data_IF_683619446939
#
_entry.id   IF_683619446939
#
_cell.length_a   1.000
_cell.length_b   1.000
_cell.length_c   1.000
_cell.angle_alpha   90.00
_cell.angle_beta   90.00
_cell.angle_gamma   90.00
#
_symmetry.space_group_name_H-M   'P 1'
#
loop_
_entity.id
_entity.type
_entity.pdbx_description
1 polymer ?
#
# COMPACT_ATOMS: atom_id res chain seq x y z
N UNK A 1 -18.60 -0.16 -22.50
CA UNK A 1 -18.42 1.46 -21.84
C UNK A 1 -17.69 2.10 -22.56
N UNK A 2 -17.68 3.74 -22.90
CA UNK A 2 -17.36 4.12 -24.11
C UNK A 2 -16.36 4.85 -23.44
N UNK A 3 -14.79 4.91 -23.45
CA UNK A 3 -13.45 5.07 -23.51
C UNK A 3 -13.48 6.85 -22.92
N UNK A 4 -14.58 7.52 -23.30
CA UNK A 4 -14.78 8.66 -23.06
C UNK A 4 -15.31 8.87 -21.85
N UNK A 5 -16.15 7.66 -20.99
CA UNK A 5 -17.01 8.18 -19.99
C UNK A 5 -15.54 7.47 -18.62
N UNK A 6 -15.12 6.91 -19.20
CA UNK A 6 -13.78 5.96 -18.28
C UNK A 6 -12.46 7.22 -18.14
N UNK A 7 -12.20 8.19 -18.99
CA UNK A 7 -11.32 9.15 -19.03
C UNK A 7 -12.00 10.42 -18.06
N UNK A 8 -13.01 10.95 -18.23
CA UNK A 8 -13.93 11.26 -17.65
C UNK A 8 -14.00 11.30 -15.95
N UNK A 9 -14.51 9.69 -15.63
CA UNK A 9 -14.50 9.10 -14.42
C UNK A 9 -13.07 9.56 -13.79
N UNK A 10 -12.07 9.09 -14.59
CA UNK A 10 -10.52 9.47 -14.20
C UNK A 10 -10.31 11.19 -13.65
N UNK A 11 -10.29 11.73 -14.70
CA UNK A 11 -10.38 13.21 -14.80
C UNK A 11 -10.66 14.11 -13.48
N UNK A 12 -12.39 13.44 -12.96
CA UNK A 12 -13.03 13.82 -12.05
C UNK A 12 -12.23 13.77 -11.00
N UNK A 13 -11.80 12.40 -10.31
CA UNK A 13 -10.95 11.89 -8.69
C UNK A 13 -9.82 12.57 -8.95
N UNK A 14 -9.34 13.01 -10.04
CA UNK A 14 -8.16 13.61 -9.97
C UNK A 14 -8.30 15.43 -9.41
N UNK A 15 -9.24 15.93 -9.40
CA UNK A 15 -9.80 17.23 -8.55
C UNK A 15 -10.19 17.29 -7.27
N UNK A 16 -10.25 16.23 -6.62
CA UNK A 16 -10.73 16.20 -5.14
C UNK A 16 -9.29 16.50 -4.54
N UNK A 17 -8.98 17.50 -4.37
CA UNK A 17 -8.19 18.23 -3.20
C UNK A 17 -8.42 17.64 -1.95
N UNK A 18 -7.41 17.05 -1.26
CA UNK A 18 -7.51 15.83 0.03
C UNK A 18 -6.25 16.34 0.68
N UNK A 19 -6.54 17.23 1.80
CA UNK A 19 -5.19 17.69 2.68
C UNK A 19 -5.02 16.42 3.37
N UNK A 20 -3.66 15.66 3.51
CA UNK A 20 -3.99 14.57 4.51
C UNK A 20 -1.99 14.01 4.87
N UNK A 21 -2.74 12.93 6.08
CA UNK A 21 -1.69 12.45 6.56
C UNK A 21 -1.43 11.23 6.62
N UNK A 22 -0.37 10.08 7.24
CA UNK A 22 -0.02 9.31 6.57
C UNK A 22 -0.12 7.95 7.96
N UNK A 23 -0.59 6.85 7.66
CA UNK A 23 -0.07 5.41 8.27
C UNK A 23 0.57 4.84 6.63
N UNK A 24 1.19 3.64 7.23
CA UNK A 24 2.04 3.18 6.17
C UNK A 24 1.36 1.52 5.76
N UNK A 25 0.45 1.39 4.96
CA UNK A 25 0.17 0.37 4.17
C UNK A 25 1.22 0.30 2.73
N UNK A 26 1.71 -1.50 3.03
CA UNK A 26 2.83 -2.31 2.29
C UNK A 26 1.34 -2.35 0.95
N UNK A 27 1.78 -1.93 0.06
CA UNK A 27 1.36 -2.46 -1.31
C UNK A 27 1.89 -3.56 -2.08
N UNK A 28 1.77 -4.55 -2.15
CA UNK A 28 1.85 -6.21 -2.64
C UNK A 28 1.36 -6.41 -3.56
N UNK A 29 0.39 -6.08 -4.36
CA UNK A 29 -0.61 -6.59 -5.18
C UNK A 29 0.32 -6.38 -6.49
N UNK A 30 0.99 -4.69 -6.41
CA UNK A 30 1.71 -4.57 -8.04
C UNK A 30 2.25 -5.58 -8.63
N UNK A 31 3.24 -6.72 -7.78
CA UNK A 31 4.01 -7.80 -8.12
C UNK A 31 2.98 -9.15 -7.96
N UNK A 32 2.05 -8.96 -7.53
CA UNK A 32 1.30 -10.92 -7.34
C UNK A 32 1.02 -11.52 -8.48
N UNK A 33 0.64 -11.30 -9.66
CA UNK A 33 0.40 -11.63 -10.82
C UNK A 33 2.02 -11.98 -11.44
N UNK A 34 2.89 -11.26 -11.16
CA UNK A 34 4.25 -11.49 -11.96
C UNK A 34 5.03 -13.02 -11.01
N UNK A 35 4.44 -13.27 -10.14
CA UNK A 35 5.50 -14.25 -9.47
C UNK A 35 4.65 -15.80 -9.61
N UNK A 36 4.93 -15.97 -10.80
CA UNK A 36 4.96 -17.24 -11.44
C UNK A 36 5.59 -18.77 -11.36
N UNK A 37 6.70 -18.12 -10.70
CA UNK A 37 8.05 -19.54 -10.15
C UNK A 37 8.58 -19.78 -8.96
N UNK A 38 9.47 -20.42 -8.89
CA UNK A 38 10.17 -20.32 -7.64
C UNK A 38 10.56 -19.54 -6.85
N UNK A 39 11.21 -18.62 -7.33
CA UNK A 39 11.91 -17.18 -7.74
C UNK A 39 11.21 -15.78 -8.12
N UNK A 40 11.18 -14.63 -7.61
CA UNK A 40 11.31 -13.48 -7.92
C UNK A 40 11.67 -12.39 -6.78
N UNK A 41 12.56 -11.87 -7.36
CA UNK A 41 13.20 -10.76 -6.77
C UNK A 41 12.75 -9.02 -7.64
N UNK A 42 12.00 -8.56 -6.56
CA UNK A 42 11.19 -6.66 -7.20
C UNK A 42 12.04 -5.94 -6.48
N UNK A 43 12.51 -4.96 -7.22
CA UNK A 43 13.61 -3.76 -6.72
C UNK A 43 12.87 -2.61 -6.74
N UNK A 44 12.29 -1.75 -6.30
CA UNK A 44 11.24 -0.44 -6.59
C UNK A 44 11.92 0.94 -5.70
N UNK A 45 12.09 2.10 -6.67
CA UNK A 45 13.28 3.13 -6.12
C UNK A 45 12.46 4.19 -6.48
N UNK A 46 12.26 5.33 -5.88
CA UNK A 46 11.76 6.49 -5.89
C UNK A 46 12.96 7.50 -5.28
N UNK A 47 13.18 8.45 -6.03
CA UNK A 47 13.49 9.50 -5.12
C UNK A 47 13.11 10.76 -5.75
N UNK A 48 13.39 12.10 -4.52
CA UNK A 48 13.21 13.18 -4.82
C UNK A 48 14.29 14.44 -4.38
N UNK A 49 14.99 15.34 -4.88
CA UNK A 49 15.82 16.16 -4.46
C UNK A 49 15.60 17.72 -4.95
N UNK A 50 15.69 18.35 -3.80
CA UNK A 50 15.46 20.00 -4.61
C UNK A 50 16.52 20.29 -3.34
N UNK A 51 17.27 21.60 -3.74
CA UNK A 51 18.11 22.52 -3.06
C UNK A 51 18.03 23.67 -3.72
N UNK A 52 17.80 24.85 -2.70
CA UNK A 52 17.52 26.08 -2.99
C UNK A 52 17.15 27.17 -1.69
N UNK A 53 16.03 27.41 -1.32
CA UNK A 53 15.89 28.42 -0.14
C UNK A 53 15.06 27.14 0.58
N UNK A 54 14.79 26.03 -0.07
CA UNK A 54 14.04 25.11 0.83
C UNK A 54 14.85 23.71 0.44
N UNK A 55 15.40 23.25 1.10
CA UNK A 55 16.56 21.69 1.04
C UNK A 55 15.74 20.47 0.82
N UNK A 56 15.02 19.80 0.49
CA UNK A 56 14.11 18.83 0.45
C UNK A 56 14.87 17.37 -0.08
N UNK A 57 14.77 16.06 0.65
CA UNK A 57 15.61 14.81 -0.02
C UNK A 57 14.11 13.99 0.89
N UNK A 58 14.07 13.46 -0.30
CA UNK A 58 13.24 11.86 -0.49
C UNK A 58 13.72 11.11 -0.97
N UNK A 59 13.73 9.88 -0.24
CA UNK A 59 14.31 8.43 -1.17
C UNK A 59 13.10 7.60 -0.52
N UNK A 60 12.23 6.95 -0.99
CA UNK A 60 11.82 5.18 -0.50
C UNK A 60 12.00 4.33 -1.56
N UNK A 61 12.14 3.17 -0.82
CA UNK A 61 12.31 1.96 -1.88
C UNK A 61 11.36 0.63 -0.98
N UNK A 62 11.44 -0.20 -1.88
CA UNK A 62 10.24 -1.18 -1.17
C UNK A 62 11.60 -2.84 -2.00
N UNK A 63 11.76 -3.61 -1.46
CA UNK A 63 12.27 -4.79 -1.81
C UNK A 63 11.10 -5.97 -1.82
N UNK A 64 10.65 -6.98 -2.96
CA UNK A 64 9.73 -7.96 -2.49
C UNK A 64 10.33 -8.74 -3.07
N UNK A 65 10.68 -9.87 -1.82
CA UNK A 65 11.00 -11.66 -2.77
C UNK A 65 9.64 -12.21 -2.88
N UNK A 66 9.32 -13.29 -4.12
CA UNK A 66 8.10 -13.73 -3.83
C UNK A 66 8.76 -15.30 -3.97
N UNK A 67 7.69 -16.21 -4.05
CA UNK A 67 7.99 -17.39 -4.58
C UNK A 67 7.09 -18.31 -4.74
N UNK A 68 6.38 -18.94 -5.19
CA UNK A 68 4.91 -19.57 -5.98
C UNK A 68 5.51 -21.43 -6.27
N UNK A 69 4.94 -22.29 -5.54
CA UNK A 69 4.89 -23.47 -5.19
C UNK A 69 3.84 -24.14 -5.31
N UNK A 70 4.08 -24.91 -6.21
CA UNK A 70 3.21 -25.99 -7.01
C UNK A 70 1.67 -25.41 -7.36
N UNK A 71 1.68 -24.00 -8.26
CA UNK A 71 0.81 -23.31 -8.51
C UNK A 71 -0.21 -22.51 -7.46
N UNK A 72 -0.20 -23.55 -5.94
CA UNK A 72 -1.28 -23.07 -5.41
C UNK A 72 -0.63 -21.88 -4.35
N UNK A 73 0.68 -22.46 -3.80
CA UNK A 73 1.36 -21.95 -2.78
C UNK A 73 1.84 -20.46 -3.15
N UNK A 74 1.19 -19.31 -3.02
CA UNK A 74 2.35 -18.28 -3.00
C UNK A 74 2.86 -17.15 -1.55
N UNK A 75 4.10 -17.02 -2.05
CA UNK A 75 4.93 -16.65 -0.15
C UNK A 75 5.14 -15.30 -0.78
N UNK A 76 5.38 -14.41 0.11
CA UNK A 76 5.56 -13.31 -0.29
C UNK A 76 6.34 -12.60 1.09
N UNK A 77 7.48 -11.60 0.83
CA UNK A 77 8.38 -11.12 2.01
C UNK A 77 8.58 -9.35 0.90
N UNK A 78 7.86 -8.66 1.62
CA UNK A 78 8.12 -7.39 1.25
C UNK A 78 8.76 -6.37 2.60
N UNK A 79 9.54 -5.58 2.32
CA UNK A 79 10.26 -4.74 2.76
C UNK A 79 10.27 -3.32 2.50
N UNK A 80 9.86 -2.35 3.24
CA UNK A 80 10.06 -0.65 2.49
C UNK A 80 9.85 0.40 3.67
N UNK A 81 10.85 1.07 3.26
CA UNK A 81 11.92 2.45 3.57
C UNK A 81 10.90 3.64 2.63
N UNK A 82 10.77 4.44 3.65
CA UNK A 82 10.59 5.62 2.97
C UNK A 82 10.97 6.92 3.81
N UNK A 83 12.17 7.08 3.65
CA UNK A 83 13.00 8.45 4.66
C UNK A 83 12.75 9.50 3.31
N UNK A 84 12.86 10.49 4.28
CA UNK A 84 12.54 12.17 3.93
C UNK A 84 13.25 12.93 4.69
N UNK A 85 14.04 13.97 4.12
CA UNK A 85 14.36 15.25 5.28
C UNK A 85 14.35 16.60 4.43
N UNK A 86 13.85 17.17 5.15
CA UNK A 86 13.46 19.13 5.52
C UNK A 86 14.39 20.01 6.15
N UNK A 87 15.33 20.57 5.26
CA UNK A 87 16.41 21.40 5.68
C UNK A 87 17.39 20.56 6.93
N UNK A 88 17.78 19.48 6.34
CA UNK A 88 19.28 18.86 7.00
C UNK A 88 18.25 18.25 8.17
N UNK A 89 16.92 18.03 8.66
CA UNK A 89 16.22 17.79 9.39
C UNK A 89 15.64 16.30 8.95
N UNK A 90 15.55 15.24 9.37
CA UNK A 90 14.13 13.82 9.44
C UNK A 90 13.11 14.29 9.74
N UNK A 91 11.95 14.15 8.93
CA UNK A 91 10.84 14.32 9.13
C UNK A 91 9.59 12.94 9.04
N UNK A 92 10.37 12.25 8.01
CA UNK A 92 9.87 11.17 7.61
C UNK A 92 10.91 10.04 7.54
N UNK A 93 10.93 8.57 8.58
CA UNK A 93 11.51 7.77 8.41
C UNK A 93 10.26 6.71 8.71
N UNK A 94 9.85 5.74 8.69
CA UNK A 94 8.83 4.93 8.49
C UNK A 94 9.73 3.50 7.38
N UNK A 95 9.34 2.47 8.53
CA UNK A 95 10.31 1.32 7.72
C UNK A 95 9.25 -0.02 8.27
N UNK A 96 8.80 -0.52 7.29
CA UNK A 96 8.12 -1.57 7.43
C UNK A 96 8.52 -2.94 6.65
N UNK A 97 8.08 -4.02 7.51
CA UNK A 97 8.19 -5.52 6.34
C UNK A 97 7.26 -5.88 6.88
N UNK A 98 6.70 -6.85 5.66
CA UNK A 98 5.33 -7.69 5.68
C UNK A 98 5.87 -9.55 5.08
N UNK A 99 5.80 -10.17 6.01
CA UNK A 99 5.57 -11.39 4.67
C UNK A 99 3.98 -11.73 4.86
N UNK A 100 3.68 -12.55 3.60
CA UNK A 100 2.14 -12.69 3.19
C UNK A 100 2.13 -14.05 2.69
N UNK A 101 1.44 -14.96 2.92
CA UNK A 101 0.89 -16.16 2.46
C UNK A 101 -0.44 -15.95 1.52
N UNK A 102 -0.60 -16.76 0.60
CA UNK A 102 -1.91 -16.74 -0.41
C UNK A 102 -2.11 -18.39 -0.88
N UNK A 103 -3.12 -19.25 -0.23
CA UNK A 103 -3.37 -20.88 -0.60
C UNK A 103 -4.48 -20.33 -1.91
N UNK A 104 -4.26 -20.81 -3.19
CA UNK A 104 -5.19 -20.59 -4.24
C UNK A 104 -6.31 -21.50 -4.35
N UNK A 105 -7.00 -22.32 -3.26
CA UNK A 105 -7.97 -23.65 -3.88
C UNK A 105 -8.72 -23.67 -5.01
N UNK A 106 -8.97 -22.74 -5.53
CA UNK A 106 -9.15 -22.61 -7.01
C UNK A 106 -8.34 -21.61 -7.87
N UNK A 107 -7.42 -22.39 -8.40
CA UNK A 107 -5.95 -21.73 -9.18
C UNK A 107 -6.67 -20.88 -10.07
N UNK A 108 -7.36 -21.52 -11.25
CA UNK A 108 -8.00 -21.44 -12.64
C UNK A 108 -8.97 -19.17 -12.30
N UNK A 109 -9.49 -19.56 -11.20
CA UNK A 109 -10.56 -18.89 -10.72
C UNK A 109 -10.00 -17.26 -9.81
N UNK A 110 -8.57 -17.90 -9.85
CA UNK A 110 -8.03 -16.98 -8.67
C UNK A 110 -8.10 -16.59 -7.40
N UNK A 111 -9.36 -17.75 -7.18
CA UNK A 111 -9.97 -17.71 -5.44
C UNK A 111 -8.99 -18.56 -4.43
N UNK A 112 -8.59 -17.49 -3.53
CA UNK A 112 -7.10 -18.32 -2.47
C UNK A 112 -7.65 -17.53 -1.30
N UNK A 113 -7.07 -17.74 -0.02
CA UNK A 113 -7.20 -17.64 1.22
C UNK A 113 -5.51 -17.11 1.52
N UNK A 114 -5.87 -16.47 2.20
CA UNK A 114 -4.47 -15.14 2.71
C UNK A 114 -4.14 -14.84 4.22
N UNK A 115 -3.17 -15.33 4.78
CA UNK A 115 -2.70 -14.27 6.34
C UNK A 115 -1.57 -13.52 5.78
N UNK A 116 -1.07 -12.81 6.80
CA UNK A 116 -0.38 -12.30 6.93
C UNK A 116 0.43 -11.35 8.16
N UNK A 117 1.55 -11.46 8.30
CA UNK A 117 1.89 -10.39 9.65
C UNK A 117 2.99 -9.29 9.14
N UNK A 118 2.86 -8.29 9.79
CA UNK A 118 3.57 -6.99 9.15
C UNK A 118 3.99 -6.42 11.18
N UNK A 119 5.21 -6.05 10.46
CA UNK A 119 5.98 -5.77 11.23
C UNK A 119 6.35 -4.23 11.07
N UNK A 120 6.27 -2.57 11.70
CA UNK A 120 6.66 -1.41 11.37
C UNK A 120 7.29 -0.10 12.25
N UNK A 121 7.40 0.51 12.10
CA UNK A 121 7.41 1.83 12.86
C UNK A 121 6.90 3.48 11.46
N UNK A 122 6.61 4.18 12.05
CA UNK A 122 6.16 5.65 11.52
C UNK A 122 6.86 7.04 12.17
N UNK A 123 8.01 7.56 12.11
CA UNK A 123 8.21 8.19 12.62
C UNK A 123 7.19 9.70 12.50
N UNK A 124 6.69 9.93 11.72
CA UNK A 124 5.72 10.89 10.81
C UNK A 124 4.39 11.00 11.64
N UNK A 125 3.87 9.51 11.85
CA UNK A 125 2.68 9.02 13.14
C UNK A 125 2.79 8.55 14.14
N UNK A 126 4.23 9.64 14.65
CA UNK A 126 4.38 8.86 16.33
C UNK A 126 4.21 7.33 16.59
N UNK A 127 4.48 6.23 15.50
CA UNK A 127 4.02 5.38 15.97
C UNK A 127 5.42 4.50 16.06
N UNK A 128 5.86 4.15 17.40
CA UNK A 128 7.35 3.69 17.66
C UNK A 128 7.34 1.90 17.20
N UNK A 129 6.13 1.06 17.16
CA UNK A 129 5.91 -0.19 16.93
C UNK A 129 4.60 -0.32 16.11
N UNK A 130 4.24 -0.73 15.15
CA UNK A 130 3.28 -2.01 15.00
C UNK A 130 3.19 -3.42 14.77
N UNK A 131 2.33 -3.63 15.00
CA UNK A 131 2.21 -5.19 14.86
C UNK A 131 1.05 -5.52 14.55
N UNK A 132 0.56 -6.24 13.00
CA UNK A 132 -0.57 -6.58 12.48
C UNK A 132 -0.36 -8.09 11.94
N UNK A 133 -1.54 -8.52 12.51
CA UNK A 133 -1.53 -10.14 11.79
C UNK A 133 -2.91 -10.31 11.40
N UNK A 134 -3.36 -11.19 10.42
CA UNK A 134 -4.56 -11.17 9.69
C UNK A 134 -4.30 -12.37 8.85
N UNK A 135 -6.23 -12.39 8.49
CA UNK A 135 -6.37 -13.36 7.39
C UNK A 135 -8.05 -13.18 6.58
N UNK A 136 -7.69 -13.80 5.47
CA UNK A 136 -9.12 -13.52 4.43
C UNK A 136 -9.28 -14.44 3.32
N UNK A 137 -9.95 -14.05 2.91
CA UNK A 137 -10.66 -14.66 1.66
C UNK A 137 -10.40 -13.74 0.45
N UNK A 138 -10.16 -13.82 -0.65
CA UNK A 138 -10.23 -13.32 -1.98
C UNK A 138 -10.41 -13.81 -3.18
N UNK A 139 -11.57 -13.36 -3.97
CA UNK A 139 -12.16 -13.96 -5.06
C UNK A 139 -11.63 -13.06 -6.26
N UNK A 140 -11.44 -13.62 -7.47
CA UNK A 140 -11.73 -12.59 -8.43
C UNK A 140 -12.91 -12.69 -9.27
N UNK A 141 -13.26 -11.26 -9.59
CA UNK A 141 -14.85 -11.64 -9.93
C UNK A 141 -14.85 -11.20 -11.51
N UNK A 142 -14.07 -10.69 -11.96
CA UNK A 142 -13.56 -10.62 -13.31
C UNK A 142 -12.72 -11.68 -14.20
N UNK A 143 -12.69 -12.51 -14.83
CA UNK A 143 -11.71 -13.41 -14.89
C UNK A 143 -11.09 -13.13 -16.50
N UNK A 144 -10.73 -12.19 -16.34
CA UNK A 144 -10.54 -11.40 -18.02
C UNK A 144 -9.30 -11.68 -18.10
N UNK A 145 -8.47 -12.45 -18.90
CA UNK A 145 -6.84 -12.81 -18.98
C UNK A 145 -6.38 -11.62 -20.01
N UNK A 146 -7.27 -10.74 -20.66
CA UNK A 146 -6.20 -9.92 -21.63
C UNK A 146 -6.43 -8.54 -21.21
N UNK A 147 -7.52 -8.33 -20.64
CA UNK A 147 -7.93 -6.91 -20.24
C UNK A 147 -7.49 -6.24 -18.71
N UNK A 148 -7.33 -7.39 -17.81
CA UNK A 148 -7.29 -7.13 -16.91
C UNK A 148 -7.85 -7.96 -15.79
N UNK A 149 -7.79 -7.96 -14.30
CA UNK A 149 -9.11 -8.69 -13.37
C UNK A 149 -9.47 -7.54 -12.65
N UNK A 150 -10.65 -7.46 -11.55
CA UNK A 150 -11.22 -7.55 -10.76
C UNK A 150 -11.13 -8.04 -9.34
N UNK A 151 -10.61 -7.82 -8.53
CA UNK A 151 -10.11 -9.04 -7.15
C UNK A 151 -11.10 -8.34 -5.98
N UNK A 152 -11.75 -9.00 -5.09
CA UNK A 152 -12.28 -8.17 -3.86
C UNK A 152 -11.77 -9.69 -3.07
N UNK A 153 -11.42 -9.07 -1.53
CA UNK A 153 -11.29 -9.36 -0.29
C UNK A 153 -11.67 -9.08 1.06
N UNK A 154 -11.86 -10.30 1.55
CA UNK A 154 -12.81 -9.72 2.86
C UNK A 154 -11.99 -10.43 3.87
N UNK A 155 -11.41 -10.14 5.06
CA UNK A 155 -11.12 -10.34 6.26
C UNK A 155 -10.76 -9.45 7.63
N UNK A 156 -9.79 -10.29 8.43
CA UNK A 156 -9.72 -9.69 9.48
C UNK A 156 -8.48 -9.92 10.08
N UNK A 157 -7.83 -8.49 10.72
CA UNK A 157 -6.65 -8.65 11.31
C UNK A 157 -6.40 -8.30 12.66
N UNK A 158 -5.45 -8.48 13.28
CA UNK A 158 -5.13 -8.42 15.11
C UNK A 158 -4.09 -6.96 14.87
N UNK A 159 -4.41 -5.37 15.49
CA UNK A 159 -3.33 -4.75 15.54
C UNK A 159 -2.99 -4.11 17.10
N UNK A 160 -1.62 -4.37 16.95
CA UNK A 160 -0.88 -3.66 17.83
C UNK A 160 -0.06 -2.09 17.67
N UNK A 161 -0.34 -1.34 18.40
CA UNK A 161 0.42 0.10 17.98
C UNK A 161 0.72 0.55 19.06
N UNK A 162 2.19 1.15 19.28
CA UNK A 162 2.42 1.45 20.23
C UNK A 162 2.97 2.99 20.13
N UNK A 163 2.92 4.07 20.41
CA UNK A 163 3.15 5.57 20.56
C UNK A 163 3.86 6.17 21.74
N UNK A 164 5.60 6.69 21.48
CA UNK A 164 5.52 7.29 22.44
C UNK A 164 5.02 8.24 23.23
N UNK A 165 5.64 8.86 24.16
CA UNK A 165 5.19 10.49 24.98
C UNK A 165 5.89 11.29 23.46
N UNK A 166 4.73 12.31 23.51
CA UNK A 166 5.14 13.31 22.48
C UNK A 166 4.28 14.82 23.09
N UNK A 167 4.58 16.09 22.66
CA UNK A 167 4.49 16.99 23.23
C UNK A 167 3.84 18.39 22.02
N UNK A 168 2.03 18.34 22.02
CA UNK A 168 1.60 19.20 20.92
C UNK A 168 1.68 20.50 21.55
N UNK A 169 2.05 21.51 21.36
CA UNK A 169 2.14 22.99 21.87
C UNK A 169 2.65 22.78 23.59
N UNK A 170 1.16 22.84 24.54
CA UNK A 170 1.44 22.84 25.83
C UNK A 170 0.81 21.50 26.31
N UNK A 171 0.30 20.46 25.95
CA UNK A 171 -0.44 20.09 26.28
C UNK A 171 0.42 18.50 25.78
N UNK A 172 0.74 17.22 26.95
CA UNK A 172 1.90 16.46 26.40
C UNK A 172 0.87 15.37 27.24
N UNK A 173 1.34 14.12 25.57
CA UNK A 173 0.57 12.72 25.56
C UNK A 173 1.72 11.90 26.17
N UNK A 174 0.97 11.11 26.74
CA UNK A 174 1.59 9.96 27.27
C UNK A 174 1.71 8.90 26.75
N UNK A 175 3.01 7.83 26.80
CA UNK A 175 2.91 6.60 26.11
C UNK A 175 1.85 5.80 26.63
N UNK A 176 1.24 5.50 24.84
CA UNK A 176 0.19 4.65 24.92
C UNK A 176 0.73 3.07 23.99
N UNK A 177 -0.68 2.05 24.31
CA UNK A 177 -0.60 0.72 23.39
C UNK A 177 -1.47 0.76 23.14
N UNK A 178 -2.02 0.78 22.22
CA UNK A 178 -3.48 0.39 21.52
C UNK A 178 -3.37 -1.19 21.07
N UNK A 179 -4.58 -1.78 20.94
CA UNK A 179 -5.43 -3.44 20.87
C UNK A 179 -6.34 -2.90 19.73
N UNK A 180 -6.44 -3.65 18.71
CA UNK A 180 -7.60 -3.47 18.02
C UNK A 180 -7.75 -4.61 17.16
N UNK A 181 -9.20 -5.23 17.11
CA UNK A 181 -9.43 -6.07 15.94
C UNK A 181 -10.53 -5.49 15.11
N UNK A 182 -9.80 -5.56 13.62
CA UNK A 182 -10.24 -4.81 12.59
C UNK A 182 -10.82 -5.75 11.37
N UNK A 183 -11.95 -5.47 10.71
CA UNK A 183 -12.46 -5.97 9.91
C UNK A 183 -11.53 -4.91 8.17
N UNK A 184 -11.33 -5.82 7.58
CA UNK A 184 -11.36 -5.15 5.84
C UNK A 184 -11.85 -5.67 4.86
N UNK A 185 -12.08 -4.84 4.09
CA UNK A 185 -12.97 -4.77 2.79
C UNK A 185 -12.05 -4.24 1.56
N UNK A 186 -10.80 -5.37 1.22
CA UNK A 186 -9.95 -4.76 -0.19
C UNK A 186 -10.13 -5.04 -1.85
N UNK A 187 -10.02 -4.24 -2.56
CA UNK A 187 -10.50 -3.84 -3.88
C UNK A 187 -8.98 -4.19 -4.59
N UNK A 188 -9.05 -4.95 -5.13
CA UNK A 188 -7.46 -5.22 -6.29
C UNK A 188 -7.80 -4.91 -7.83
N UNK A 189 -7.70 -3.99 -8.40
CA UNK A 189 -8.01 -4.14 -10.12
C UNK A 189 -6.63 -3.72 -10.99
N UNK A 190 -6.60 -4.56 -12.10
CA UNK A 190 -5.73 -4.31 -12.78
C UNK A 190 -6.07 -4.32 -14.48
N UNK A 191 -6.12 -2.87 -14.79
CA UNK A 191 -6.23 -2.81 -16.24
C UNK A 191 -5.28 -2.71 -17.46
N UNK A 192 -5.24 -3.17 -17.93
CA UNK A 192 -3.99 -3.37 -19.35
C UNK A 192 -4.65 -2.89 -20.70
N UNK A 193 -3.98 -1.28 -20.87
CA UNK A 193 -4.37 -0.76 -22.40
C UNK A 193 -4.13 -1.42 -23.22
N UNK A 194 -2.72 -1.76 -23.28
CA UNK A 194 -1.79 -2.45 -24.09
C UNK A 194 -0.32 -3.60 -23.35
N UNK A 195 0.40 -3.78 -24.29
CA UNK A 195 1.14 -4.76 -23.60
C UNK A 195 2.53 -3.46 -23.21
N UNK A 196 2.81 -2.17 -22.58
CA UNK A 196 3.43 -1.29 -22.34
C UNK A 196 2.64 -1.19 -21.10
N UNK A 197 1.14 0.05 -21.48
CA UNK A 197 0.65 0.40 -20.22
C UNK A 197 -0.07 -0.25 -19.80
N UNK A 198 0.05 -0.56 -18.39
CA UNK A 198 -0.82 -1.18 -17.18
C UNK A 198 -1.60 -0.05 -16.50
N UNK A 199 -2.72 0.04 -15.89
CA UNK A 199 -2.85 0.74 -14.17
C UNK A 199 -3.03 -0.34 -13.24
N UNK A 200 -2.50 -0.65 -12.07
CA UNK A 200 -2.86 -1.00 -10.49
C UNK A 200 -3.50 -0.07 -9.83
N UNK A 201 -4.82 -0.36 -9.17
CA UNK A 201 -5.46 0.50 -8.33
C UNK A 201 -5.59 -1.00 -6.97
N UNK A 202 -5.48 -0.61 -5.66
CA UNK A 202 -5.96 -0.96 -4.79
C UNK A 202 -6.68 0.03 -3.89
N UNK A 203 -7.68 -0.40 -3.36
CA UNK A 203 -8.49 -0.14 -2.25
C UNK A 203 -8.51 -0.66 -0.59
N UNK A 204 -8.23 -0.37 0.17
CA UNK A 204 -8.20 -0.97 1.33
C UNK A 204 -8.82 -0.08 2.44
N UNK A 205 -10.46 -0.90 2.51
CA UNK A 205 -10.82 -0.03 4.14
C UNK A 205 -11.28 -0.90 5.18
N UNK A 206 -10.97 -0.63 6.23
CA UNK A 206 -10.54 -1.05 7.54
C UNK A 206 -11.77 -0.59 8.53
N UNK A 207 -12.29 -0.98 9.39
CA UNK A 207 -12.90 -0.62 10.45
C UNK A 207 -12.78 -1.46 11.80
N UNK A 208 -12.34 -0.57 12.86
CA UNK A 208 -12.55 -1.01 14.08
C UNK A 208 -13.54 -1.66 14.33
N UNK A 209 -13.64 -3.17 15.16
CA UNK A 209 -14.87 -3.76 15.29
C UNK A 209 -15.74 -3.86 16.27
N UNK A 210 -15.10 -3.17 17.33
CA UNK A 210 -15.70 -2.42 18.61
C UNK A 210 -16.57 -1.01 17.88
N UNK A 211 -16.08 -0.23 17.04
CA UNK A 211 -16.33 1.30 16.62
C UNK A 211 -16.43 0.81 15.11
N UNK A 212 -17.49 0.74 14.24
CA UNK A 212 -17.51 1.10 12.82
C UNK A 212 -17.07 2.17 12.59
N UNK A 213 -17.19 3.34 13.25
CA UNK A 213 -16.86 5.01 13.07
C UNK A 213 -15.21 5.05 13.18
N UNK A 214 -14.46 4.10 13.66
CA UNK A 214 -13.31 4.59 13.41
C UNK A 214 -13.29 3.80 11.97
N UNK A 215 -12.94 4.07 11.04
CA UNK A 215 -12.69 3.40 9.97
C UNK A 215 -11.29 4.23 9.18
N UNK A 216 -10.64 3.44 8.62
CA UNK A 216 -9.26 3.74 7.39
C UNK A 216 -9.75 3.40 6.11
N UNK A 217 -9.45 4.74 5.34
CA UNK A 217 -8.92 3.96 3.50
C UNK A 217 -7.56 4.46 2.82
N UNK A 218 -7.79 3.64 2.51
CA UNK A 218 -6.28 3.35 1.92
C UNK A 218 -6.62 2.90 0.41
N UNK A 219 -5.82 3.95 -0.88
CA UNK A 219 -6.13 4.11 -2.34
C UNK A 219 -4.70 4.31 -2.47
N UNK A 220 -4.49 3.29 -3.66
CA UNK A 220 -2.98 3.24 -4.27
C UNK A 220 -3.46 2.94 -5.61
N UNK A 221 -3.00 4.12 -6.65
CA UNK A 221 -2.53 3.58 -7.99
C UNK A 221 -1.68 3.85 -8.63
N UNK A 222 -1.42 2.76 -9.77
CA UNK A 222 0.12 2.99 -10.31
C UNK A 222 0.01 2.66 -11.55
N UNK A 223 0.04 4.03 -12.30
CA UNK A 223 0.04 3.79 -13.90
C UNK A 223 1.52 3.22 -14.15
N UNK A 224 1.74 1.80 -14.62
CA UNK A 224 2.92 1.62 -15.15
C UNK A 224 3.26 1.74 -16.74
N UNK A 225 4.77 1.86 -16.82
CA UNK A 225 5.13 1.97 -18.32
C UNK A 225 6.05 0.89 -18.77
N UNK A 226 5.92 -0.62 -19.20
CA UNK A 226 6.83 -1.54 -19.33
C UNK A 226 7.82 -1.29 -20.47
N UNK A 227 9.26 -1.09 -20.21
CA UNK A 227 10.28 -0.87 -20.68
C UNK A 227 10.38 -1.93 -21.78
N UNK A 228 11.08 -2.85 -20.60
CA UNK A 228 11.29 -3.68 -20.80
C UNK A 228 10.83 -5.06 -20.29
N UNK A 229 10.95 -6.39 -20.31
CA UNK A 229 11.00 -7.65 -19.30
C UNK A 229 11.46 -7.46 -17.59
N UNK A 230 12.51 -6.54 -17.51
CA UNK A 230 13.18 -6.65 -16.40
C UNK A 230 13.11 -4.88 -15.96
N UNK A 231 12.56 -4.18 -16.77
CA UNK A 231 12.43 -2.52 -16.48
C UNK A 231 11.17 -1.84 -16.47
N UNK A 232 10.71 -1.39 -15.67
CA UNK A 232 9.41 -0.58 -16.03
C UNK A 232 10.15 0.65 -14.88
N UNK A 233 8.78 2.05 -15.92
CA UNK A 233 8.87 3.02 -15.25
C UNK A 233 7.62 3.09 -14.88
N UNK A 234 7.10 3.77 -13.71
CA UNK A 234 5.89 4.38 -13.36
C UNK A 234 5.10 5.16 -12.17
N UNK A 235 4.35 5.57 -12.44
CA UNK A 235 3.51 6.56 -11.77
C UNK A 235 2.18 6.07 -10.87
N UNK A 236 2.91 6.30 -9.21
CA UNK A 236 2.48 6.20 -8.64
C UNK A 236 1.45 7.34 -7.93
N UNK A 237 0.16 7.47 -6.99
CA UNK A 237 -0.69 8.04 -6.75
C UNK A 237 -1.52 7.16 -5.19
N UNK A 238 -1.24 7.85 -4.03
CA UNK A 238 -1.31 7.25 -3.33
C UNK A 238 -2.16 8.28 -2.24
N UNK A 239 -3.83 7.87 -1.53
CA UNK A 239 -4.67 8.15 -1.05
C UNK A 239 -4.78 7.60 0.31
N UNK A 240 -5.04 7.92 1.29
CA UNK A 240 -4.96 8.04 2.93
C UNK A 240 -6.27 8.50 4.02
N UNK A 241 -7.15 8.15 3.95
CA UNK A 241 -7.69 8.61 4.77
C UNK A 241 -8.51 7.69 6.62
N UNK A 242 -8.28 8.37 7.50
CA UNK A 242 -8.63 8.16 8.68
C UNK A 242 -9.56 9.05 9.81
N UNK A 243 -11.03 8.19 10.00
CA UNK A 243 -11.91 9.25 10.47
C UNK A 243 -11.45 9.60 11.81
N UNK A 244 -10.79 8.50 12.93
CA UNK A 244 -10.48 8.72 14.46
C UNK A 244 -8.77 8.78 14.34
N UNK A 245 -7.96 9.41 14.05
CA UNK A 245 -6.96 9.48 14.42
C UNK A 245 -6.19 9.27 15.80
N UNK A 246 -5.32 8.62 16.43
CA UNK A 246 -4.71 8.62 17.68
C UNK A 246 -4.77 9.76 18.09
N UNK A 247 -3.67 10.69 16.96
CA UNK A 247 -2.62 12.26 16.65
C UNK A 247 -3.76 12.98 15.93
N UNK A 248 -4.56 13.75 16.31
CA UNK A 248 -5.67 14.65 15.95
C UNK A 248 -5.59 15.42 14.86
N UNK A 249 -4.10 15.69 14.83
CA UNK A 249 -4.08 16.48 13.60
C UNK A 249 -3.28 15.59 12.23
N UNK A 250 -3.50 14.29 12.27
CA UNK A 250 -3.16 13.12 11.10
C UNK A 250 -4.40 12.78 10.72
N UNK A 251 -5.37 12.80 9.74
CA UNK A 251 -6.78 12.79 9.12
C UNK A 251 -6.51 12.15 7.70
N UNK A 252 -5.64 12.83 7.01
CA UNK A 252 -5.68 12.03 5.62
C UNK A 252 -4.28 12.81 5.23
N UNK A 253 -3.76 11.98 4.21
CA UNK A 253 -2.78 12.35 3.09
C UNK A 253 -2.87 12.17 1.57
N UNK A 254 -2.04 12.84 0.93
CA UNK A 254 -1.76 12.12 -0.58
C UNK A 254 -0.61 12.73 -1.21
N UNK A 255 0.18 11.39 -1.74
CA UNK A 255 1.41 11.13 -2.04
C UNK A 255 1.16 11.11 -3.48
N UNK A 256 2.22 11.99 -4.68
CA UNK A 256 2.14 11.35 -6.03
C UNK A 256 3.95 11.40 -6.38
N UNK A 257 4.06 10.42 -6.95
CA UNK A 257 5.09 9.77 -6.95
C UNK A 257 6.11 9.10 -8.11
N UNK A 258 6.93 9.40 -9.08
CA UNK A 258 7.50 8.53 -10.03
C UNK A 258 8.36 8.00 -9.61
N UNK A 259 8.84 6.57 -10.24
CA UNK A 259 9.76 5.10 -10.12
C UNK A 259 9.80 4.47 -10.83
N UNK A 260 11.28 4.22 -10.75
CA UNK A 260 11.55 2.77 -11.57
C UNK A 260 12.04 1.45 -10.94
N UNK A 261 11.42 0.67 -11.79
CA UNK A 261 11.54 -1.07 -10.67
C UNK A 261 11.94 -2.21 -11.75
N UNK A 262 12.85 -2.71 -11.10
CA UNK A 262 13.66 -3.60 -12.05
C UNK A 262 13.15 -5.10 -10.92
N UNK A 263 12.79 -5.84 -12.06
CA UNK A 263 12.85 -7.05 -11.75
C UNK A 263 13.53 -8.28 -12.16
N UNK A 264 14.15 -9.01 -11.54
CA UNK A 264 15.40 -10.14 -11.53
C UNK A 264 14.55 -11.57 -11.24
#
# INVERSE_FOLDING_TARGET
MNTKHILSLIITVFFFNFSSTSQTVINTESNLNKIDSIFHLFIDGMGDYKKGNLDFFMIKSNLTVGSRVKGKNLFRLTFSNNYQKFNGNAFKNNISGQFRYNYFYNVEKHHSIFSFIQIGKSMRSLINRRFLAGVGIRKRITPSKNTGYFDVALGSFYENESYPSYKVQEVEFTPMTYNNLRLTLNVFTRLKFNTHWNLVTVMYSQWKSSRLKNYRIFFDTTLNYIISKKATIFLKFNARVQSEPYIPFITNETDTMIGFRVNI
#
